data_IF_521980426184
#
_entry.id   IF_521980426184
#
_cell.length_a   1.000
_cell.length_b   1.000
_cell.length_c   1.000
_cell.angle_alpha   90.00
_cell.angle_beta   90.00
_cell.angle_gamma   90.00
#
_symmetry.space_group_name_H-M   'P 1'
#
loop_
_entity.id
_entity.type
_entity.pdbx_description
1 polymer ?
#
# COMPACT_ATOMS: atom_id res chain seq x y z
N UNK A 1 25.56 8.16 8.11
CA UNK A 1 26.07 7.25 7.21
C UNK A 1 24.58 6.39 6.66
N UNK A 2 23.84 5.98 7.56
CA UNK A 2 22.60 5.22 7.41
C UNK A 2 21.39 5.69 6.76
N UNK A 3 20.99 6.02 5.42
CA UNK A 3 19.49 6.24 4.64
C UNK A 3 18.24 6.04 5.67
N UNK A 4 18.44 5.06 6.14
CA UNK A 4 16.81 4.88 7.09
C UNK A 4 17.49 3.50 8.24
N UNK A 5 16.97 4.38 9.50
CA UNK A 5 16.90 3.55 10.88
C UNK A 5 15.95 2.44 11.21
N UNK A 6 16.31 1.65 11.74
CA UNK A 6 14.36 0.53 11.49
C UNK A 6 14.81 -0.13 13.25
N UNK A 7 13.66 0.54 14.02
CA UNK A 7 13.64 -1.21 15.02
C UNK A 7 12.80 -1.83 14.85
N UNK A 8 13.24 -2.81 14.81
CA UNK A 8 12.77 -4.29 15.25
C UNK A 8 13.20 -5.46 16.03
N UNK A 9 12.01 -5.82 16.46
CA UNK A 9 11.05 -5.58 17.13
C UNK A 9 11.25 -4.20 17.98
N UNK A 10 10.44 -3.54 17.97
CA UNK A 10 9.58 -2.48 18.94
C UNK A 10 8.87 -2.36 20.19
N UNK A 11 8.99 -2.89 21.60
CA UNK A 11 8.24 -2.83 22.46
C UNK A 11 7.37 -1.74 22.53
N UNK A 12 6.08 -1.95 23.40
CA UNK A 12 5.45 -0.83 24.27
C UNK A 12 6.55 0.07 24.58
N UNK A 13 7.38 -0.46 25.19
CA UNK A 13 8.63 0.19 26.38
C UNK A 13 9.36 1.23 25.47
N UNK A 14 10.16 0.29 24.32
CA UNK A 14 10.73 1.44 23.72
C UNK A 14 9.87 2.37 22.54
N UNK A 15 8.76 2.22 22.31
CA UNK A 15 7.75 3.02 21.57
C UNK A 15 7.45 4.06 22.41
N UNK A 16 7.09 3.89 24.02
CA UNK A 16 7.07 5.23 24.92
C UNK A 16 8.57 5.83 24.93
N UNK A 17 9.31 5.15 25.25
CA UNK A 17 11.00 5.88 25.34
C UNK A 17 11.47 6.64 24.14
N UNK A 18 10.83 6.09 22.50
CA UNK A 18 11.02 7.51 21.58
C UNK A 18 10.69 7.98 21.26
N UNK A 19 9.04 8.25 21.99
CA UNK A 19 7.96 9.06 21.91
C UNK A 19 8.32 9.97 22.70
N UNK A 20 8.74 9.62 24.53
CA UNK A 20 9.04 10.77 25.15
C UNK A 20 10.63 11.62 24.71
N UNK A 21 11.33 10.89 23.71
CA UNK A 21 13.17 11.54 23.64
C UNK A 21 13.99 11.41 24.75
N UNK A 22 13.64 9.76 25.73
CA UNK A 22 14.41 9.20 26.21
C UNK A 22 16.15 9.00 25.32
N UNK A 23 16.82 8.92 25.87
CA UNK A 23 18.46 8.91 25.54
C UNK A 23 18.91 7.82 26.70
N UNK A 24 18.33 6.84 27.41
CA UNK A 24 19.13 6.39 28.38
C UNK A 24 19.89 5.00 28.30
N UNK A 25 19.74 4.80 27.32
CA UNK A 25 20.33 4.08 26.49
C UNK A 25 21.04 3.69 25.09
N UNK A 26 21.50 2.90 24.64
CA UNK A 26 22.57 2.93 23.34
C UNK A 26 21.51 3.26 22.21
N UNK A 27 20.46 2.57 22.02
CA UNK A 27 18.97 2.25 21.30
C UNK A 27 18.22 3.77 20.98
N UNK A 28 18.10 3.94 21.95
CA UNK A 28 17.13 5.63 22.44
C UNK A 28 18.16 7.06 22.12
N UNK A 29 19.25 6.97 22.48
CA UNK A 29 20.20 7.40 22.03
C UNK A 29 20.67 7.04 20.84
N UNK A 30 20.53 6.49 20.02
CA UNK A 30 20.95 6.35 18.44
C UNK A 30 19.53 7.34 18.00
N UNK A 31 18.25 6.59 18.24
CA UNK A 31 16.97 7.31 17.78
C UNK A 31 17.11 8.39 17.62
N UNK A 32 17.29 9.54 18.86
CA UNK A 32 17.16 10.61 19.30
C UNK A 32 18.54 11.17 18.47
N UNK A 33 19.82 10.74 18.23
CA UNK A 33 21.12 11.16 17.30
C UNK A 33 20.84 11.32 16.30
N UNK A 34 20.00 10.33 15.59
CA UNK A 34 19.70 9.64 13.93
C UNK A 34 19.57 11.29 13.36
N UNK A 35 20.09 11.62 11.90
CA UNK A 35 19.96 11.85 10.86
C UNK A 35 18.99 11.60 9.52
N UNK A 36 18.63 10.17 9.70
CA UNK A 36 17.93 9.51 8.96
C UNK A 36 16.47 9.20 9.39
N UNK A 37 15.26 8.95 8.42
CA UNK A 37 14.12 8.58 9.11
C UNK A 37 14.01 7.02 9.95
N UNK A 38 13.09 7.32 10.70
CA UNK A 38 13.09 5.86 11.75
C UNK A 38 11.77 4.99 11.17
N UNK A 39 11.71 3.92 10.98
CA UNK A 39 10.42 2.66 11.10
C UNK A 39 10.64 2.20 12.25
N UNK A 40 9.80 1.70 12.22
CA UNK A 40 9.46 0.82 13.62
C UNK A 40 8.66 -0.48 13.29
N UNK A 41 8.84 -1.33 13.51
CA UNK A 41 8.14 -2.76 14.08
C UNK A 41 7.35 -3.19 15.05
N UNK A 42 6.49 -2.90 15.22
CA UNK A 42 5.35 -3.24 17.17
C UNK A 42 5.52 -4.69 17.07
N UNK A 43 6.00 -4.60 17.99
CA UNK A 43 5.36 -5.96 18.64
C UNK A 43 5.54 -6.42 20.16
N UNK A 44 4.58 -6.39 20.49
CA UNK A 44 4.04 -6.81 21.97
C UNK A 44 2.84 -7.79 22.02
N UNK A 45 2.05 -7.81 23.15
CA UNK A 45 0.43 -8.30 23.93
C UNK A 45 0.06 -7.66 23.18
N UNK A 46 -1.75 -8.08 22.67
CA UNK A 46 -2.42 -7.54 22.07
C UNK A 46 -3.40 -6.70 22.42
N UNK A 47 -2.97 -6.94 24.67
CA UNK A 47 -3.39 -5.83 25.61
C UNK A 47 -3.10 -4.40 25.74
N UNK A 48 -1.48 -4.56 25.19
CA UNK A 48 -0.28 -3.79 25.32
C UNK A 48 -0.68 -2.84 24.40
N UNK A 49 -1.21 -3.71 23.25
CA UNK A 49 -1.19 -2.84 21.40
C UNK A 49 -2.55 -2.09 21.77
N UNK A 50 -3.21 -2.48 22.46
CA UNK A 50 -4.98 -1.92 22.13
C UNK A 50 -4.95 -0.51 23.65
N UNK A 51 -3.61 -1.17 24.59
CA UNK A 51 -3.69 0.30 25.32
C UNK A 51 -3.43 1.59 25.03
N UNK A 52 -4.44 2.42 25.69
CA UNK A 52 -4.30 3.93 25.38
C UNK A 52 -3.13 4.57 25.50
N UNK A 53 -2.27 4.28 25.65
CA UNK A 53 -0.74 5.07 26.10
C UNK A 53 -0.12 4.68 24.85
N UNK A 54 -0.36 3.07 24.81
CA UNK A 54 1.02 2.60 23.23
C UNK A 54 0.06 3.51 21.98
N UNK A 55 -1.27 3.37 21.65
CA UNK A 55 -1.63 4.18 20.67
C UNK A 55 -1.29 5.77 21.16
N UNK A 56 -1.35 6.52 21.90
CA UNK A 56 -0.92 7.71 22.29
C UNK A 56 0.32 8.09 21.73
N UNK A 57 1.16 7.12 22.24
CA UNK A 57 2.70 7.34 21.54
C UNK A 57 3.07 6.99 20.11
N UNK A 58 2.21 6.02 19.29
CA UNK A 58 2.28 5.88 18.28
C UNK A 58 1.60 7.11 17.33
N UNK A 59 0.67 7.26 17.67
CA UNK A 59 0.24 9.03 17.46
C UNK A 59 1.08 9.85 17.50
N UNK A 60 1.49 10.12 18.18
CA UNK A 60 3.10 11.18 18.36
C UNK A 60 3.82 11.08 17.82
N UNK A 61 4.25 9.46 17.25
CA UNK A 61 5.38 9.24 17.01
C UNK A 61 5.21 9.49 15.16
N UNK A 62 3.81 9.22 14.74
CA UNK A 62 3.41 9.37 13.65
C UNK A 62 3.89 10.54 12.80
N UNK A 63 2.86 11.59 13.84
CA UNK A 63 3.02 13.28 13.94
C UNK A 63 4.40 13.50 13.76
N UNK A 64 5.52 12.99 13.95
CA UNK A 64 6.93 13.47 14.00
C UNK A 64 7.71 12.71 12.80
N UNK A 65 6.94 11.85 11.72
CA UNK A 65 7.18 11.15 10.37
C UNK A 65 7.84 10.12 10.99
N UNK A 66 7.78 9.36 12.00
CA UNK A 66 8.29 8.05 12.44
C UNK A 66 7.15 7.34 11.85
N UNK A 67 7.54 5.86 10.45
CA UNK A 67 6.96 5.07 9.63
C UNK A 67 6.73 4.02 10.79
N UNK A 68 5.25 3.48 10.42
CA UNK A 68 5.21 1.93 11.02
C UNK A 68 5.34 0.94 10.01
N UNK A 69 5.95 -0.35 10.75
CA UNK A 69 5.43 -1.02 9.64
C UNK A 69 4.63 -2.31 10.67
N UNK A 70 3.36 -2.97 10.12
CA UNK A 70 2.34 -3.88 11.36
C UNK A 70 2.08 -2.95 12.57
N UNK A 71 1.77 -4.02 13.87
CA UNK A 71 2.16 -5.20 13.88
C UNK A 71 0.94 -6.14 13.36
N UNK A 72 1.22 -7.20 12.84
CA UNK A 72 0.83 -8.22 12.04
C UNK A 72 -0.47 -8.91 13.06
N UNK A 73 -1.64 -9.54 12.93
CA UNK A 73 -2.53 -10.71 13.50
C UNK A 73 -2.13 -11.72 13.47
N UNK A 74 -1.85 -12.32 14.35
CA UNK A 74 -1.60 -14.01 15.00
C UNK A 74 -1.38 -14.36 16.69
N UNK A 75 -0.97 -15.60 16.53
CA UNK A 75 -0.52 -16.22 17.83
C UNK A 75 0.76 -15.15 18.38
N UNK A 76 0.66 -14.90 19.58
CA UNK A 76 1.62 -14.42 20.33
C UNK A 76 2.51 -15.35 21.78
N UNK A 77 3.74 -14.98 21.68
CA UNK A 77 4.09 -16.01 22.70
C UNK A 77 3.60 -16.39 24.00
N UNK A 78 2.51 -15.27 24.90
CA UNK A 78 1.98 -15.82 25.87
C UNK A 78 0.30 -16.90 25.45
N UNK A 79 -0.06 -17.10 24.19
CA UNK A 79 -0.77 -17.63 23.99
C UNK A 79 -1.87 -16.75 23.22
N UNK A 80 -1.91 -15.39 23.29
CA UNK A 80 -3.10 -15.04 22.88
C UNK A 80 -3.23 -14.77 21.53
N UNK A 81 -4.43 -14.47 20.81
CA UNK A 81 -4.24 -14.53 19.63
C UNK A 81 -5.16 -12.95 18.77
N UNK A 82 -4.54 -12.46 18.28
CA UNK A 82 -4.64 -11.18 18.25
C UNK A 82 -3.74 -10.06 17.37
N UNK A 83 -4.26 -8.62 17.43
CA UNK A 83 -3.02 -7.93 17.27
C UNK A 83 -2.07 -7.66 18.07
N UNK A 84 -0.62 -7.42 17.31
CA UNK A 84 0.67 -7.19 18.32
C UNK A 84 1.91 -7.85 17.78
N UNK A 85 1.55 -9.27 16.67
CA UNK A 85 2.55 -9.34 16.56
C UNK A 85 3.38 -8.92 15.84
N UNK A 86 4.98 -8.73 15.63
CA UNK A 86 5.84 -8.40 14.43
C UNK A 86 5.68 -9.11 13.02
N UNK A 87 5.19 -7.88 11.83
CA UNK A 87 5.39 -8.50 10.56
C UNK A 87 6.52 -9.56 10.03
N UNK A 88 5.89 -10.23 9.75
CA UNK A 88 6.80 -11.62 9.00
C UNK A 88 8.68 -10.78 8.56
N UNK A 89 9.66 -10.92 8.53
CA UNK A 89 10.73 -10.79 7.99
C UNK A 89 10.66 -10.46 6.49
N UNK A 90 10.12 -11.48 5.70
CA UNK A 90 9.92 -10.76 4.58
C UNK A 90 8.95 -9.56 3.65
N UNK A 91 8.04 -9.44 4.70
CA UNK A 91 7.36 -8.18 4.85
C UNK A 91 8.26 -7.07 5.22
N UNK A 92 8.62 -7.05 6.09
CA UNK A 92 9.20 -6.20 6.64
C UNK A 92 10.16 -5.52 5.30
N UNK A 93 11.06 -6.42 4.91
CA UNK A 93 12.50 -6.57 3.57
C UNK A 93 11.83 -5.42 2.53
N UNK A 94 10.23 -6.23 2.11
CA UNK A 94 9.69 -5.48 0.79
C UNK A 94 9.21 -3.73 1.37
N UNK A 95 8.62 -3.93 2.11
CA UNK A 95 8.40 -2.67 3.06
C UNK A 95 9.40 -1.28 3.02
N UNK A 96 10.62 -1.99 3.24
CA UNK A 96 11.77 -1.12 3.81
C UNK A 96 12.44 -0.98 1.93
N UNK A 97 12.16 -2.22 1.05
CA UNK A 97 12.19 -1.86 -0.08
C UNK A 97 11.45 -0.43 -0.43
N UNK A 98 10.31 -0.73 -0.63
CA UNK A 98 9.75 0.16 -1.08
C UNK A 98 9.72 1.50 -0.52
N UNK A 99 9.81 1.68 0.30
CA UNK A 99 10.35 2.65 1.46
C UNK A 99 11.31 4.08 0.44
N UNK A 100 12.30 3.18 -0.44
CA UNK A 100 13.73 4.00 -0.80
C UNK A 100 12.98 3.80 -3.00
N UNK A 101 12.05 3.63 -2.88
CA UNK A 101 11.25 3.72 -4.50
C UNK A 101 10.72 5.19 -4.32
N UNK A 102 11.80 6.17 -4.99
CA UNK A 102 11.73 7.17 -5.75
C UNK A 102 11.76 6.92 -7.18
N UNK A 103 10.48 6.04 -7.74
CA UNK A 103 10.45 5.85 -9.41
C UNK A 103 10.72 7.25 -10.50
N UNK A 104 10.92 6.72 -11.29
CA UNK A 104 10.72 8.02 -12.31
C UNK A 104 9.62 8.03 -12.71
N UNK A 105 7.89 7.05 -12.53
CA UNK A 105 7.00 7.37 -12.05
C UNK A 105 6.54 7.93 -10.75
N UNK A 106 7.35 8.63 -9.79
CA UNK A 106 6.54 8.88 -8.84
C UNK A 106 5.16 9.99 -8.96
N UNK A 107 4.45 9.62 -8.04
CA UNK A 107 3.34 11.28 -8.64
C UNK A 107 2.65 11.38 -9.85
N UNK A 108 2.64 9.91 -10.32
CA UNK A 108 2.31 9.61 -11.54
C UNK A 108 0.79 9.15 -11.56
N UNK A 109 -0.24 9.20 -11.64
CA UNK A 109 -1.49 7.70 -11.17
C UNK A 109 -1.22 7.01 -13.12
N UNK A 110 -1.64 5.88 -12.96
CA UNK A 110 -1.88 4.90 -13.90
C UNK A 110 -3.08 4.23 -14.12
N UNK A 111 -4.00 4.18 -15.12
CA UNK A 111 -4.83 3.10 -15.06
C UNK A 111 -4.81 1.83 -15.98
N UNK A 112 -4.78 0.84 -15.64
CA UNK A 112 -4.49 -0.36 -16.34
C UNK A 112 -5.77 -0.87 -16.21
N UNK A 113 -6.23 -1.50 -17.32
CA UNK A 113 -7.09 -2.89 -17.90
C UNK A 113 -6.35 -4.06 -17.45
N UNK A 114 -7.02 -5.00 -17.12
CA UNK A 114 -6.66 -6.61 -17.17
C UNK A 114 -7.53 -7.56 -17.32
N UNK A 115 -7.15 -9.04 -18.03
CA UNK A 115 -8.14 -9.79 -17.88
C UNK A 115 -8.95 -9.70 -18.38
N UNK A 116 -9.61 -11.26 -18.71
CA UNK A 116 -10.59 -11.28 -19.69
C UNK A 116 -12.18 -10.33 -19.31
N UNK A 117 -13.31 -10.27 -20.25
CA UNK A 117 -14.41 -10.14 -19.65
C UNK A 117 -15.26 -11.26 -19.83
N UNK A 118 -16.52 -11.39 -19.21
CA UNK A 118 -17.75 -12.24 -19.50
C UNK A 118 -19.08 -11.90 -19.55
N UNK A 119 -19.49 -11.98 -21.21
CA UNK A 119 -20.43 -11.26 -21.50
C UNK A 119 -21.94 -12.48 -21.59
N UNK A 120 -22.43 -12.28 -20.68
CA UNK A 120 -23.14 -13.50 -20.85
C UNK A 120 -24.52 -13.43 -21.38
N UNK A 121 -24.93 -15.05 -21.93
CA UNK A 121 -25.66 -15.00 -22.83
C UNK A 121 -26.98 -15.80 -22.30
N UNK A 122 -27.02 -16.56 -20.95
CA UNK A 122 -28.24 -16.28 -19.88
C UNK A 122 -27.32 -16.54 -18.66
N UNK A 123 -28.53 -17.35 -17.76
CA UNK A 123 -27.61 -16.95 -16.23
C UNK A 123 -26.66 -18.28 -16.05
N UNK A 124 -26.57 -19.18 -17.14
CA UNK A 124 -25.69 -20.50 -17.25
C UNK A 124 -24.04 -19.99 -17.70
N UNK A 125 -24.43 -19.17 -19.15
CA UNK A 125 -23.23 -19.55 -20.68
C UNK A 125 -23.33 -17.72 -20.23
N UNK A 126 -21.76 -17.74 -20.84
CA UNK A 126 -21.18 -16.27 -20.89
C UNK A 126 -20.11 -16.71 -22.60
N UNK A 127 -19.75 -15.54 -23.00
CA UNK A 127 -18.90 -15.23 -23.71
C UNK A 127 -17.94 -14.91 -23.57
N UNK A 128 -16.55 -15.57 -23.90
CA UNK A 128 -15.27 -14.76 -23.25
C UNK A 128 -14.18 -14.85 -23.66
N UNK A 129 -12.83 -14.43 -23.50
CA UNK A 129 -12.00 -14.48 -24.42
C UNK A 129 -10.85 -15.32 -23.69
N UNK A 130 -9.42 -15.88 -23.88
CA UNK A 130 -8.74 -16.81 -23.52
C UNK A 130 -7.07 -15.95 -22.79
N UNK A 131 -7.61 -14.61 -22.23
CA UNK A 131 -7.15 -13.80 -21.68
C UNK A 131 -6.21 -13.94 -20.02
N UNK A 132 -5.41 -14.08 -19.51
CA UNK A 132 -5.41 -14.46 -18.32
C UNK A 132 -5.29 -13.39 -17.50
N UNK A 133 -4.93 -11.91 -18.03
CA UNK A 133 -4.46 -11.02 -16.78
C UNK A 133 -2.72 -10.69 -17.12
N UNK A 134 -2.30 -11.94 -17.05
CA UNK A 134 -0.49 -11.78 -16.75
C UNK A 134 0.03 -10.75 -17.16
N UNK A 135 0.07 -10.40 -18.24
CA UNK A 135 0.39 -9.07 -18.61
C UNK A 135 -0.12 -7.60 -18.13
N UNK A 136 -0.71 -7.74 -17.74
CA UNK A 136 -1.65 -6.35 -17.49
C UNK A 136 -1.23 -6.23 -15.69
N UNK A 137 -1.07 -7.58 -15.35
CA UNK A 137 -0.95 -7.97 -13.83
C UNK A 137 0.42 -7.08 -13.71
N UNK A 138 1.44 -7.67 -14.44
CA UNK A 138 3.15 -7.90 -14.33
C UNK A 138 3.62 -6.11 -14.55
N UNK A 139 2.35 -5.59 -15.50
CA UNK A 139 2.37 -4.12 -15.86
C UNK A 139 2.21 -3.31 -14.93
N UNK A 140 1.45 -3.42 -14.21
CA UNK A 140 1.11 -3.05 -13.11
C UNK A 140 2.30 -2.76 -11.87
N UNK A 141 2.61 -4.21 -11.61
CA UNK A 141 3.31 -4.07 -10.44
C UNK A 141 5.05 -3.82 -10.91
N UNK A 142 4.86 -3.37 -12.26
CA UNK A 142 6.82 -2.36 -12.54
C UNK A 142 5.64 -1.19 -12.37
N UNK A 143 4.85 -0.77 -12.73
CA UNK A 143 4.70 0.65 -12.61
C UNK A 143 4.44 1.13 -11.57
N UNK A 144 3.76 0.17 -10.00
CA UNK A 144 4.18 0.73 -9.13
C UNK A 144 5.24 0.76 -8.16
N UNK A 145 6.47 -0.36 -8.42
CA UNK A 145 7.47 -0.50 -8.59
C UNK A 145 8.61 1.09 -9.17
N UNK A 146 7.93 1.28 -10.02
CA UNK A 146 8.72 2.62 -10.39
C UNK A 146 8.10 3.97 -9.39
N UNK A 147 7.02 3.59 -8.54
CA UNK A 147 6.51 4.65 -8.09
C UNK A 147 5.15 5.42 -8.21
N UNK A 148 4.76 4.47 -9.52
CA UNK A 148 3.46 5.50 -9.90
C UNK A 148 2.16 4.77 -9.03
N UNK A 149 0.74 5.28 -8.55
CA UNK A 149 0.10 5.63 -7.74
C UNK A 149 -0.75 4.25 -9.37
N UNK A 150 -1.34 3.25 -9.01
CA UNK A 150 -1.50 2.00 -10.53
C UNK A 150 -3.34 1.96 -10.00
N UNK A 151 -4.43 2.24 -10.62
CA UNK A 151 -5.86 1.87 -10.22
C UNK A 151 -5.60 0.67 -11.18
N UNK A 152 -5.77 -0.84 -10.92
CA UNK A 152 -5.70 -1.94 -12.05
C UNK A 152 -7.41 -2.16 -12.23
N UNK A 153 -7.87 -2.07 -13.26
CA UNK A 153 -9.28 -2.59 -13.58
C UNK A 153 -9.35 -4.05 -13.69
N UNK A 154 -9.84 -5.11 -13.52
CA UNK A 154 -9.65 -6.55 -13.86
C UNK A 154 -10.52 -7.55 -13.80
N UNK A 155 -10.80 -7.78 -15.12
CA UNK A 155 -12.02 -8.79 -15.35
C UNK A 155 -11.56 -9.93 -14.63
N UNK A 156 -12.09 -11.21 -14.94
CA UNK A 156 -12.14 -12.29 -14.17
C UNK A 156 -10.65 -12.79 -14.13
N UNK A 157 -9.75 -13.04 -13.28
CA UNK A 157 -8.63 -13.55 -13.24
C UNK A 157 -8.16 -14.49 -11.85
N UNK A 158 -7.24 -15.41 -12.15
CA UNK A 158 -6.62 -15.81 -11.17
C UNK A 158 -5.02 -15.21 -11.16
N UNK A 159 -4.39 -14.30 -11.17
CA UNK A 159 -3.80 -13.73 -11.01
C UNK A 159 -3.24 -12.70 -9.64
N UNK A 160 -2.85 -12.56 -8.82
CA UNK A 160 -2.43 -12.09 -7.57
C UNK A 160 -1.72 -11.29 -7.08
N UNK A 161 -1.98 -10.31 -6.69
CA UNK A 161 -0.63 -8.80 -6.91
C UNK A 161 -1.04 -8.12 -5.39
N UNK A 162 -0.04 -7.80 -4.32
CA UNK A 162 -0.16 -7.23 -3.77
C UNK A 162 0.83 -5.79 -3.52
N UNK A 163 0.85 -4.80 -4.08
CA UNK A 163 1.41 -3.67 -3.43
C UNK A 163 0.57 -2.45 -3.07
N UNK A 164 1.31 -1.58 -2.30
CA UNK A 164 0.47 -0.53 -1.23
C UNK A 164 0.41 0.96 -2.76
N UNK A 165 0.73 0.59 -3.29
CA UNK A 165 0.85 1.61 -4.89
C UNK A 165 -0.52 0.79 -5.76
N UNK A 166 -1.04 0.00 -5.43
CA UNK A 166 -2.20 -0.87 -6.47
C UNK A 166 -3.46 -0.96 -6.12
N UNK A 167 -4.31 -0.09 -6.31
CA UNK A 167 -5.94 -0.15 -5.59
C UNK A 167 -6.59 -1.44 -6.88
N UNK A 168 -7.56 -2.53 -6.92
CA UNK A 168 -7.69 -3.39 -7.37
C UNK A 168 -9.24 -3.31 -7.75
N UNK A 169 -10.04 -2.66 -8.87
CA UNK A 169 -11.12 -3.08 -8.91
C UNK A 169 -11.62 -3.92 -9.59
N UNK A 170 -12.52 -4.81 -9.15
CA UNK A 170 -12.89 -6.49 -9.71
C UNK A 170 -14.36 -5.97 -10.80
N UNK A 171 -13.82 -6.59 -11.81
CA UNK A 171 -15.50 -6.53 -12.94
C UNK A 171 -15.81 -7.39 -13.25
N UNK A 172 -16.65 -7.90 -14.12
CA UNK A 172 -17.10 -9.42 -14.78
C UNK A 172 -17.13 -8.63 -16.27
N UNK A 173 -18.09 -7.70 -16.91
CA UNK A 173 -18.45 -7.40 -18.65
C UNK A 173 -17.64 -6.30 -18.82
N UNK A 174 -17.47 -6.31 -20.04
CA UNK A 174 -17.06 -5.02 -20.79
C UNK A 174 -17.41 -3.74 -19.97
N UNK A 175 -18.85 -3.82 -19.88
CA UNK A 175 -19.64 -2.30 -19.41
C UNK A 175 -19.13 -2.37 -18.07
N UNK A 176 -18.81 -3.15 -17.09
CA UNK A 176 -18.42 -3.01 -15.89
C UNK A 176 -17.13 -2.08 -15.88
N UNK A 177 -16.30 -2.79 -16.81
CA UNK A 177 -14.78 -2.53 -16.99
C UNK A 177 -14.75 -0.91 -17.40
N UNK A 178 -15.77 -0.74 -18.64
CA UNK A 178 -15.48 0.88 -19.42
C UNK A 178 -16.34 1.63 -18.03
N UNK A 179 -17.25 1.59 -17.15
CA UNK A 179 -17.81 2.45 -16.10
C UNK A 179 -16.66 2.88 -15.02
N UNK A 180 -16.21 1.36 -14.67
CA UNK A 180 -14.86 1.74 -13.29
C UNK A 180 -13.82 2.34 -14.35
N UNK A 181 -13.38 2.13 -15.17
CA UNK A 181 -12.22 3.11 -16.07
C UNK A 181 -12.84 4.48 -16.32
N UNK A 182 -13.90 4.89 -16.33
CA UNK A 182 -14.63 6.37 -16.48
C UNK A 182 -14.30 6.77 -15.22
N UNK A 183 -15.13 6.10 -14.17
CA UNK A 183 -14.99 6.34 -12.62
C UNK A 183 -13.80 7.03 -12.45
N UNK A 184 -12.88 6.65 -12.54
CA UNK A 184 -11.17 6.55 -12.13
C UNK A 184 -10.67 7.66 -12.96
N UNK A 185 -10.85 7.46 -13.84
CA UNK A 185 -10.72 8.47 -14.81
C UNK A 185 -11.37 10.07 -14.53
N UNK A 186 -12.63 10.26 -13.93
CA UNK A 186 -13.30 11.41 -13.94
C UNK A 186 -12.49 11.83 -12.28
N UNK A 187 -12.59 10.59 -11.52
CA UNK A 187 -11.75 11.05 -10.21
C UNK A 187 -10.73 12.01 -10.21
N UNK A 188 -11.05 12.89 -9.04
CA UNK A 188 -9.81 14.05 -9.49
C UNK A 188 -9.04 13.10 -8.30
N UNK A 189 -7.70 12.12 -8.53
CA UNK A 189 -7.23 11.21 -7.60
C UNK A 189 -6.52 12.46 -6.60
N UNK A 190 -5.49 13.19 -6.93
CA UNK A 190 -4.84 14.48 -6.41
C UNK A 190 -5.58 16.09 -6.19
N UNK A 191 -6.89 16.01 -5.93
CA UNK A 191 -7.50 17.29 -6.22
C UNK A 191 -7.27 18.40 -7.50
N UNK A 192 -6.76 17.43 -8.22
CA UNK A 192 -6.80 18.10 -10.29
C UNK A 192 -8.20 18.32 -10.78
N UNK A 193 -8.36 19.37 -11.55
CA UNK A 193 -9.67 19.03 -12.19
C UNK A 193 -10.04 17.82 -13.30
N UNK A 194 -10.40 17.54 -13.43
CA UNK A 194 -10.31 16.52 -14.53
C UNK A 194 -9.80 16.79 -16.45
N UNK A 195 -8.86 16.17 -16.45
CA UNK A 195 -8.32 16.22 -18.10
C UNK A 195 -9.70 16.47 -18.77
N UNK A 196 -9.78 17.71 -19.12
CA UNK A 196 -11.05 17.37 -20.87
C UNK A 196 -9.95 17.19 -21.84
N UNK A 197 -10.44 16.10 -22.49
CA UNK A 197 -9.95 15.79 -23.46
C UNK A 197 -10.36 17.39 -24.70
N UNK A 198 -9.88 17.29 -25.60
CA UNK A 198 -9.56 18.44 -26.48
C UNK A 198 -11.01 18.17 -27.32
N UNK A 199 -11.78 19.02 -27.62
CA UNK A 199 -12.79 18.50 -28.47
C UNK A 199 -12.47 18.63 -29.59
N UNK A 200 -12.96 17.64 -30.70
CA UNK A 200 -12.33 17.33 -31.91
C UNK A 200 -12.65 18.37 -32.78
N UNK A 201 -11.49 19.28 -33.33
CA UNK A 201 -12.00 20.15 -34.18
C UNK A 201 -12.58 20.20 -35.48
N UNK A 202 -13.75 20.45 -35.72
CA UNK A 202 -14.65 20.45 -36.80
C UNK A 202 -14.00 20.78 -37.88
N UNK A 203 -13.61 20.18 -38.64
CA UNK A 203 -12.85 21.25 -39.95
C UNK A 203 -14.15 21.85 -40.50
N UNK A 204 -14.45 22.63 -41.13
CA UNK A 204 -15.41 23.31 -42.43
C UNK A 204 -15.35 22.68 -43.08
N UNK A 205 -16.77 22.49 -43.74
CA UNK A 205 -16.66 21.95 -45.47
C UNK A 205 -16.13 22.67 -46.56
#
# INVERSE_FOLDING_TARGET
WADVMIVAPASADVIARIAQGNGNDLLTTACLARRCELIIAPAMNEAMWHHQATQDNLALLHTRGVHQIGPASGGQACGDVGMGRMSETAILAQEIANHFQTGVLAGKSVVITAGPTREAIDPVRYISNHSSGKMGYALSQVMADMGAHVELVSGPSNEVISHRNINITKVTSANDMYAAAQRIENQDLYGRPAYQAPQPVMRPA
#
